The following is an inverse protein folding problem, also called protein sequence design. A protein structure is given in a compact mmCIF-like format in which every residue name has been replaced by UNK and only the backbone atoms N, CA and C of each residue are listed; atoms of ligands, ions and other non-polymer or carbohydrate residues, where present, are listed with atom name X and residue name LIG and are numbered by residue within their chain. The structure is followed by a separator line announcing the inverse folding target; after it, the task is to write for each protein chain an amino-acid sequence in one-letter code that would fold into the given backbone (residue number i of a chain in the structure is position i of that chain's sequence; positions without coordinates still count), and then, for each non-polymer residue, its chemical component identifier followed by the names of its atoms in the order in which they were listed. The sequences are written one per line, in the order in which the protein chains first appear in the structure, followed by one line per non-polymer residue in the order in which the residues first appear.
data_IF_321788839489
#
_entry.id   IF_321788839489
#
_cell.length_a   1.000
_cell.length_b   1.000
_cell.length_c   1.000
_cell.angle_alpha   90.00
_cell.angle_beta   90.00
_cell.angle_gamma   90.00
#
_symmetry.space_group_name_H-M   'P 1'
#
loop_
_entity.id
_entity.type
_entity.pdbx_description
1 polymer ?
#
# COMPACT_ATOMS: atom_id res chain seq x y z
N UNK A 1 26.32 5.12 0.84
CA UNK A 1 25.46 6.04 1.62
C UNK A 1 25.92 7.67 1.56
N UNK A 2 25.24 8.55 1.47
CA UNK A 2 25.77 10.30 1.26
C UNK A 2 24.87 10.94 2.28
N UNK A 3 25.16 11.47 3.00
CA UNK A 3 24.49 12.38 3.87
C UNK A 3 24.95 13.73 4.74
N UNK A 4 24.29 13.95 5.06
CA UNK A 4 24.18 15.44 6.04
C UNK A 4 22.71 15.78 7.12
N UNK A 5 23.59 16.37 8.19
CA UNK A 5 22.32 16.27 9.51
C UNK A 5 22.93 17.74 9.92
N UNK A 6 22.66 18.09 9.90
CA UNK A 6 22.33 19.44 11.19
C UNK A 6 21.25 19.91 11.62
N UNK A 7 21.18 19.77 13.61
CA UNK A 7 20.30 20.17 13.99
C UNK A 7 20.66 20.96 15.50
N UNK A 8 20.11 22.38 15.60
CA UNK A 8 20.88 23.38 16.62
C UNK A 8 19.00 23.26 17.54
N UNK A 9 19.10 23.49 18.80
CA UNK A 9 18.56 23.53 19.92
C UNK A 9 18.93 24.69 20.55
N UNK A 10 18.12 25.32 20.82
CA UNK A 10 18.09 26.21 22.47
C UNK A 10 16.75 26.60 23.16
N UNK A 11 17.37 26.52 24.46
CA UNK A 11 16.18 26.48 25.35
C UNK A 11 14.84 27.40 24.86
N UNK A 12 13.94 26.72 25.09
CA UNK A 12 12.50 27.51 24.80
C UNK A 12 12.70 27.86 22.85
N UNK A 13 13.21 27.13 22.73
CA UNK A 13 13.06 27.46 21.00
C UNK A 13 12.98 26.27 19.84
N UNK A 14 11.74 26.53 19.14
CA UNK A 14 11.51 25.14 18.04
C UNK A 14 13.04 25.01 17.63
N UNK A 15 13.41 23.03 17.98
CA UNK A 15 14.63 22.79 17.22
C UNK A 15 14.53 23.14 16.11
N UNK A 16 15.62 23.26 15.17
CA UNK A 16 15.87 23.69 13.83
C UNK A 16 17.10 22.35 13.70
N UNK A 17 15.90 22.01 12.32
CA UNK A 17 16.92 20.22 11.86
C UNK A 17 16.58 20.72 10.37
N UNK A 18 17.72 20.14 9.79
CA UNK A 18 18.40 20.15 8.39
C UNK A 18 18.99 18.74 7.90
N UNK A 19 18.41 18.07 7.45
CA UNK A 19 18.95 16.64 7.48
C UNK A 19 18.67 16.01 6.15
N UNK A 20 19.29 15.29 5.44
CA UNK A 20 19.27 14.85 4.04
C UNK A 20 20.24 13.31 4.03
N UNK A 21 19.56 12.48 3.74
CA UNK A 21 19.86 11.31 3.56
C UNK A 21 19.82 11.07 1.61
N UNK A 22 21.07 10.23 1.05
CA UNK A 22 20.72 9.76 0.30
C UNK A 22 21.50 8.61 0.05
N UNK A 23 20.81 7.42 -0.19
CA UNK A 23 21.73 5.71 -1.06
C UNK A 23 21.51 5.54 -1.78
N UNK A 24 22.11 4.94 -2.62
CA UNK A 24 21.79 4.19 -4.19
C UNK A 24 22.35 3.21 -4.50
N UNK A 25 21.90 2.04 -5.33
CA UNK A 25 22.25 0.96 -5.58
C UNK A 25 22.30 0.12 -4.31
N UNK A 26 21.01 -0.11 -3.85
CA UNK A 26 21.27 -0.46 -2.25
C UNK A 26 20.28 -2.10 -2.01
N UNK A 27 20.60 -2.68 -1.25
CA UNK A 27 19.04 -3.69 -1.37
C UNK A 27 18.45 -3.41 0.40
N UNK A 28 17.17 -3.69 -0.02
CA UNK A 28 16.15 -3.19 1.28
C UNK A 28 15.87 -4.64 1.25
N UNK A 29 15.98 -5.10 2.86
CA UNK A 29 15.52 -6.32 3.32
C UNK A 29 13.98 -6.10 4.10
N UNK A 30 13.06 -7.22 3.61
CA UNK A 30 11.95 -6.85 4.20
C UNK A 30 11.68 -8.63 4.79
N UNK A 31 11.10 -8.85 6.10
CA UNK A 31 10.64 -9.34 7.31
C UNK A 31 9.17 -8.65 7.34
N UNK A 32 8.65 -9.95 7.79
CA UNK A 32 7.18 -10.08 8.14
C UNK A 32 7.21 -10.42 10.01
N UNK A 33 8.62 -10.82 10.08
CA UNK A 33 7.90 -11.36 12.07
C UNK A 33 9.18 -11.33 12.59
N UNK A 34 10.82 -11.79 12.03
CA UNK A 34 11.70 -11.57 12.60
C UNK A 34 12.73 -10.32 11.80
N UNK A 35 13.43 -9.30 12.32
CA UNK A 35 14.26 -8.10 11.60
C UNK A 35 15.72 -9.19 10.92
N UNK A 36 15.63 -10.32 12.02
CA UNK A 36 17.05 -10.86 11.40
C UNK A 36 16.52 -12.07 10.05
N UNK A 37 15.20 -12.61 9.72
CA UNK A 37 14.71 -13.18 9.11
C UNK A 37 14.19 -12.56 7.57
N UNK A 38 15.07 -12.17 6.82
CA UNK A 38 14.94 -11.76 5.83
C UNK A 38 14.37 -12.66 4.96
N UNK A 39 12.98 -12.35 4.76
CA UNK A 39 12.53 -13.28 3.63
C UNK A 39 12.16 -12.81 2.15
N UNK A 40 12.06 -11.61 1.79
CA UNK A 40 12.39 -10.83 0.80
C UNK A 40 13.57 -9.63 1.14
N UNK A 41 14.08 -9.75 -0.90
CA UNK A 41 14.98 -8.37 -0.56
C UNK A 41 14.39 -7.83 -1.98
N UNK A 42 14.96 -6.39 -2.26
CA UNK A 42 14.62 -5.49 -3.14
C UNK A 42 15.36 -4.95 -3.62
N UNK A 43 15.90 -4.61 -4.93
CA UNK A 43 17.15 -3.68 -5.14
C UNK A 43 16.23 -2.37 -5.51
N UNK A 44 17.20 -0.99 -5.26
CA UNK A 44 16.89 0.16 -5.28
C UNK A 44 17.68 0.58 -5.79
N UNK A 45 17.39 1.87 -7.10
CA UNK A 45 18.40 2.62 -7.48
C UNK A 45 19.38 3.64 -6.83
N UNK A 46 17.99 4.42 -6.11
CA UNK A 46 18.13 5.44 -5.51
C UNK A 46 16.72 5.77 -4.10
N UNK A 47 17.40 6.02 -2.88
CA UNK A 47 16.22 6.49 -1.88
C UNK A 47 16.69 7.43 -1.18
N UNK A 48 16.01 8.99 -1.40
CA UNK A 48 16.76 9.63 -0.57
C UNK A 48 15.30 10.10 0.85
N UNK A 49 15.91 10.82 1.48
CA UNK A 49 15.10 11.28 3.15
C UNK A 49 15.64 12.39 3.61
N UNK A 50 14.93 13.76 3.13
CA UNK A 50 14.89 14.79 3.66
C UNK A 50 13.90 15.27 4.66
N UNK A 51 14.76 15.83 5.89
CA UNK A 51 13.94 16.59 6.98
C UNK A 51 14.18 17.63 6.76
N UNK A 52 13.46 18.07 7.15
CA UNK A 52 13.87 20.01 7.18
C UNK A 52 12.66 20.78 8.11
N UNK A 53 13.27 21.47 8.71
CA UNK A 53 12.35 22.33 10.07
C UNK A 53 11.78 23.79 8.83
N UNK A 54 10.46 23.95 9.36
CA UNK A 54 9.85 24.98 8.82
C UNK A 54 9.22 25.90 9.80
N UNK A 55 8.93 27.43 9.17
CA UNK A 55 8.15 28.02 10.65
C UNK A 55 6.82 27.26 10.96
N UNK A 56 6.19 26.76 10.22
CA UNK A 56 5.30 26.03 10.89
C UNK A 56 5.06 24.35 10.70
N UNK A 57 6.55 23.93 11.07
CA UNK A 57 6.95 22.77 11.59
C UNK A 57 8.06 21.85 10.85
N UNK A 58 7.66 20.51 11.14
CA UNK A 58 9.00 19.92 10.00
C UNK A 58 8.01 19.08 8.99
N UNK A 59 9.02 19.60 7.65
CA UNK A 59 8.60 18.62 6.60
C UNK A 59 9.57 17.93 6.42
N UNK A 60 9.33 16.49 6.08
CA UNK A 60 9.57 15.27 5.66
C UNK A 60 9.10 14.52 4.12
N UNK A 61 10.06 14.83 3.13
CA UNK A 61 10.23 13.97 1.83
C UNK A 61 11.10 12.30 2.24
N UNK A 62 10.47 11.85 1.20
CA UNK A 62 10.75 10.42 1.26
C UNK A 62 10.73 9.95 -0.29
N UNK A 63 12.00 9.88 -1.10
CA UNK A 63 11.66 9.58 -2.64
C UNK A 63 12.21 8.26 -2.68
N UNK A 64 11.64 7.15 -3.37
CA UNK A 64 12.41 5.80 -4.18
C UNK A 64 12.04 5.58 -5.12
N UNK A 65 13.37 5.31 -5.46
CA UNK A 65 13.40 4.62 -7.42
C UNK A 65 14.04 3.60 -7.18
N UNK A 66 12.81 2.54 -7.51
CA UNK A 66 13.40 1.40 -8.09
C UNK A 66 12.86 0.31 -9.22
N UNK A 67 13.54 0.37 -9.94
CA UNK A 67 13.47 -0.11 -11.28
C UNK A 67 11.93 -1.36 -11.41
N UNK A 68 12.58 -2.46 -10.72
CA UNK A 68 12.29 -3.63 -10.75
C UNK A 68 11.01 -3.69 -9.50
N UNK A 69 10.38 -2.91 -8.97
CA UNK A 69 9.94 -2.42 -7.97
C UNK A 69 8.58 -1.06 -7.86
N UNK A 70 8.44 -0.24 -9.00
CA UNK A 70 8.25 1.30 -8.75
C UNK A 70 8.98 2.37 -8.26
N UNK A 71 8.45 3.53 -8.46
CA UNK A 71 8.89 4.83 -8.41
C UNK A 71 7.69 4.98 -7.04
N UNK A 72 8.55 5.97 -5.81
CA UNK A 72 7.07 6.51 -5.32
C UNK A 72 7.96 7.63 -4.44
N UNK A 73 7.02 8.78 -3.56
CA UNK A 73 7.31 9.58 -2.94
C UNK A 73 6.33 9.90 -1.78
N UNK A 74 6.96 10.35 -0.52
CA UNK A 74 6.12 10.68 0.51
C UNK A 74 6.51 12.23 0.70
N UNK A 75 5.95 13.40 0.74
CA UNK A 75 5.98 14.51 1.48
C UNK A 75 4.87 15.09 2.94
N UNK A 76 5.16 15.05 3.65
CA UNK A 76 4.71 15.57 4.60
C UNK A 76 5.30 16.17 5.60
N UNK A 77 4.41 17.41 6.31
CA UNK A 77 4.59 18.17 6.83
C UNK A 77 3.95 17.88 8.27
N UNK A 78 4.65 17.90 9.43
CA UNK A 78 3.98 17.65 10.94
C UNK A 78 4.39 18.93 11.16
N UNK A 79 3.18 19.52 12.43
CA UNK A 79 3.72 20.34 13.50
C UNK A 79 3.91 19.70 14.77
N UNK A 80 5.21 19.37 15.20
CA UNK A 80 5.18 18.66 16.24
C UNK A 80 4.98 19.36 17.83
N UNK A 81 4.62 20.83 17.45
CA UNK A 81 4.91 21.79 18.19
C UNK A 81 3.44 21.78 19.26
N UNK A 82 2.42 21.10 18.21
CA UNK A 82 1.18 21.81 18.97
C UNK A 82 0.22 20.26 19.44
N UNK A 83 -0.54 20.26 20.32
CA UNK A 83 -0.43 19.16 20.91
C UNK A 83 -1.40 17.89 20.19
N UNK A 84 -2.21 18.78 19.05
CA UNK A 84 -3.03 17.93 18.17
C UNK A 84 -2.00 17.28 17.30
N UNK A 85 -0.85 17.77 17.60
CA UNK A 85 0.00 17.20 15.70
C UNK A 85 -0.16 17.40 14.51
N UNK A 86 -0.83 18.13 14.44
CA UNK A 86 -1.31 18.29 13.02
C UNK A 86 -0.57 17.79 11.92
N UNK A 87 -1.02 17.00 10.80
CA UNK A 87 -0.47 16.42 9.73
C UNK A 87 -1.08 16.93 8.49
N UNK A 88 -0.12 17.16 6.96
CA UNK A 88 -1.00 17.60 6.15
C UNK A 88 0.48 16.86 4.38
N UNK A 89 -0.16 15.97 4.02
CA UNK A 89 0.91 16.14 3.12
C UNK A 89 0.40 15.29 1.57
N UNK A 90 1.39 14.43 1.08
CA UNK A 90 0.97 13.92 -0.18
C UNK A 90 1.74 12.92 -0.34
N UNK A 91 1.09 11.64 -1.53
CA UNK A 91 1.69 10.30 -1.37
C UNK A 91 1.71 9.67 -2.69
N UNK A 92 2.60 9.53 -3.41
CA UNK A 92 2.35 8.80 -4.28
C UNK A 92 2.89 7.87 -4.49
N UNK A 93 2.74 6.53 -5.29
CA UNK A 93 3.15 5.15 -5.21
C UNK A 93 3.10 4.55 -6.71
N UNK A 94 4.36 4.08 -7.77
CA UNK A 94 3.84 3.78 -9.25
C UNK A 94 4.10 2.62 -9.37
N UNK A 95 3.32 2.12 -10.36
CA UNK A 95 4.20 0.72 -10.46
C UNK A 95 4.45 -0.24 -9.47
N UNK A 96 4.47 -0.08 -8.44
CA UNK A 96 4.78 -0.72 -7.14
C UNK A 96 4.29 -2.54 -7.60
N UNK A 97 5.43 -3.40 -7.50
CA UNK A 97 5.05 -4.52 -7.47
C UNK A 97 4.73 -5.67 -6.57
N UNK A 98 3.15 -5.60 -6.92
CA UNK A 98 2.32 -6.55 -5.64
C UNK A 98 3.20 -8.03 -5.33
N UNK A 99 4.37 -8.55 -5.62
CA UNK A 99 5.14 -9.55 -5.27
C UNK A 99 5.91 -9.09 -3.84
N UNK A 100 6.17 -7.80 -3.72
CA UNK A 100 6.67 -7.03 -2.25
C UNK A 100 6.22 -7.80 -1.55
N UNK A 101 4.77 -7.60 -1.57
CA UNK A 101 3.91 -7.84 -0.33
C UNK A 101 3.65 -9.15 0.44
N UNK A 102 4.55 -10.22 -0.83
CA UNK A 102 4.42 -11.63 -0.27
C UNK A 102 4.26 -12.14 0.72
N UNK A 103 5.82 -11.49 1.41
CA UNK A 103 6.28 -11.63 3.24
C UNK A 103 4.78 -11.50 4.15
N UNK A 104 3.93 -10.98 3.56
CA UNK A 104 3.05 -10.24 4.76
C UNK A 104 2.11 -10.94 4.85
N UNK A 105 1.77 -11.52 3.85
CA UNK A 105 0.55 -12.08 3.47
C UNK A 105 0.81 -13.85 3.72
N UNK A 106 -0.26 -14.34 4.59
CA UNK A 106 -0.02 -15.82 4.77
C UNK A 106 -0.34 -16.26 3.77
N UNK A 107 -0.23 -18.03 2.95
CA UNK A 107 -0.96 -18.48 2.44
C UNK A 107 -0.72 -18.22 0.74
N UNK A 108 -0.38 -17.05 0.69
CA UNK A 108 0.05 -16.20 -0.85
C UNK A 108 1.26 -17.40 -1.94
N UNK A 109 0.70 -18.70 -2.78
CA UNK A 109 1.71 -19.21 -3.49
C UNK A 109 2.15 -17.97 -4.90
N UNK A 110 1.54 -17.28 -5.20
CA UNK A 110 1.07 -16.18 -6.31
C UNK A 110 0.46 -15.51 -6.22
N UNK A 111 1.64 -13.66 -5.90
CA UNK A 111 0.92 -12.62 -6.38
C UNK A 111 1.79 -11.79 -6.78
N UNK A 112 1.50 -11.29 -7.60
CA UNK A 112 1.89 -10.20 -8.83
C UNK A 112 0.93 -9.34 -9.16
N UNK A 113 1.34 -8.12 -9.69
CA UNK A 113 0.21 -6.94 -10.58
C UNK A 113 1.22 -5.62 -10.01
N UNK A 114 0.69 -4.66 -11.04
CA UNK A 114 1.80 -3.46 -10.43
C UNK A 114 0.49 -2.83 -9.73
N UNK A 115 0.46 -2.23 -9.01
CA UNK A 115 -0.23 -1.28 -7.74
C UNK A 115 0.88 0.23 -8.03
N UNK A 116 -0.44 1.20 -7.67
CA UNK A 116 -0.43 2.53 -8.20
C UNK A 116 -1.20 3.17 -6.79
N UNK A 117 -0.92 4.70 -6.33
CA UNK A 117 -1.64 4.52 -4.59
C UNK A 117 -0.98 6.34 -5.02
N UNK A 118 -2.21 7.23 -5.21
CA UNK A 118 -1.87 8.59 -4.94
C UNK A 118 -3.14 8.99 -3.90
N UNK A 119 -2.48 9.96 -3.38
CA UNK A 119 -3.53 11.15 -2.32
C UNK A 119 -2.80 11.74 -1.54
N UNK A 120 -3.34 12.57 -0.77
CA UNK A 120 -3.56 13.28 0.03
C UNK A 120 -3.83 13.21 2.12
N UNK A 121 -2.44 13.02 2.48
CA UNK A 121 -2.53 12.79 3.91
C UNK A 121 -2.99 14.46 4.78
N UNK A 122 -3.55 14.31 5.98
CA UNK A 122 -4.38 15.05 6.82
C UNK A 122 -4.66 14.85 7.90
N UNK A 123 -4.97 15.50 9.00
CA UNK A 123 -5.03 15.26 10.33
C UNK A 123 -4.22 15.09 11.15
N UNK A 124 -3.75 14.33 11.88
CA UNK A 124 -2.83 14.32 13.09
C UNK A 124 -2.02 13.02 13.10
N UNK A 125 -1.01 13.14 13.77
CA UNK A 125 0.07 12.10 13.64
C UNK A 125 -0.43 10.82 14.28
N UNK A 126 -1.54 10.91 15.32
CA UNK A 126 -2.52 9.76 15.86
C UNK A 126 -3.66 9.30 15.44
N UNK A 127 -3.99 10.10 14.72
CA UNK A 127 -5.40 9.99 13.52
C UNK A 127 -5.08 10.38 12.35
N UNK A 128 -4.26 9.90 11.40
CA UNK A 128 -4.48 10.16 9.84
C UNK A 128 -5.36 9.88 9.29
N UNK A 129 -5.48 10.68 8.21
CA UNK A 129 -6.49 11.02 7.24
C UNK A 129 -6.55 10.99 5.90
N UNK A 130 -6.66 9.88 4.89
CA UNK A 130 -6.19 9.68 3.72
C UNK A 130 -7.35 10.03 2.54
N UNK A 131 -7.08 10.67 1.53
CA UNK A 131 -7.66 10.77 0.45
C UNK A 131 -7.24 11.13 -1.04
N UNK A 132 -7.38 9.43 -1.46
CA UNK A 132 -6.60 9.31 -2.91
C UNK A 132 -7.80 7.93 -3.76
N UNK A 133 -6.59 7.45 -4.60
CA UNK A 133 -6.59 6.32 -5.18
C UNK A 133 -5.70 5.59 -5.45
N UNK A 134 -5.89 4.32 -5.27
CA UNK A 134 -6.01 2.94 -5.68
C UNK A 134 -5.80 2.46 -7.10
N UNK A 135 -4.74 1.79 -7.24
CA UNK A 135 -5.42 1.04 -8.59
C UNK A 135 -4.00 0.04 -8.66
N UNK A 136 -4.93 -1.41 -8.69
CA UNK A 136 -3.86 -2.76 -9.56
C UNK A 136 -4.51 -3.30 -10.79
N UNK A 137 -3.61 -3.13 -11.19
CA UNK A 137 -3.43 -3.55 -12.99
C UNK A 137 -2.62 -5.10 -13.26
N UNK A 138 -3.32 -5.99 -14.06
CA UNK A 138 -2.48 -7.10 -14.27
C UNK A 138 -2.40 -8.21 -12.96
N UNK A 139 -2.94 -8.06 -11.95
CA UNK A 139 -3.11 -8.75 -10.72
C UNK A 139 -3.19 -10.31 -11.11
N UNK A 140 -2.20 -11.22 -10.34
CA UNK A 140 -2.34 -12.67 -10.59
C UNK A 140 -2.09 -13.11 -9.34
N UNK A 141 -3.23 -13.63 -8.55
CA UNK A 141 -3.13 -14.04 -7.34
C UNK A 141 -3.56 -15.61 -6.79
N UNK A 142 -3.04 -16.16 -6.66
CA UNK A 142 -2.92 -17.26 -6.51
C UNK A 142 -3.06 -17.86 -4.85
N UNK A 143 -3.21 -18.21 -3.78
CA UNK A 143 -3.38 -18.96 -2.46
C UNK A 143 -3.57 -20.58 -2.34
N UNK A 144 -2.85 -21.16 -1.36
CA UNK A 144 -2.34 -22.24 -1.33
C UNK A 144 -4.02 -22.90 -0.72
N UNK A 145 -4.73 -21.75 0.22
CA UNK A 145 -6.03 -22.40 0.39
C UNK A 145 -7.49 -22.51 0.02
N UNK A 146 -7.12 -21.54 -1.18
CA UNK A 146 -8.38 -20.81 -2.54
C UNK A 146 -8.18 -21.63 -3.25
N UNK A 147 -8.92 -22.81 -3.64
CA UNK A 147 -9.29 -23.31 -5.04
C UNK A 147 -9.20 -22.83 -6.23
N UNK A 148 -8.70 -21.17 -6.50
CA UNK A 148 -9.14 -20.71 -7.30
C UNK A 148 -7.71 -19.85 -7.97
N UNK A 149 -7.57 -19.83 -9.05
CA UNK A 149 -6.30 -18.76 -9.29
C UNK A 149 -7.02 -17.33 -10.41
N UNK A 150 -6.34 -16.21 -9.65
CA UNK A 150 -7.37 -15.02 -9.93
C UNK A 150 -6.00 -14.43 -11.48
N UNK A 151 -6.58 -14.20 -12.17
CA UNK A 151 -5.55 -13.67 -12.88
C UNK A 151 -6.24 -12.21 -14.27
N UNK A 152 -5.49 -11.58 -14.53
CA UNK A 152 -6.03 -10.10 -14.80
C UNK A 152 -6.83 -9.82 -13.75
N UNK A 153 -6.32 -9.46 -12.89
CA UNK A 153 -7.16 -8.68 -11.60
C UNK A 153 -6.67 -7.33 -11.76
N UNK A 154 -7.55 -6.67 -11.90
CA UNK A 154 -8.13 -4.77 -12.00
C UNK A 154 -8.64 -4.63 -11.03
N UNK A 155 -8.30 -3.89 -10.02
CA UNK A 155 -9.01 -3.30 -8.78
C UNK A 155 -8.80 -1.91 -8.58
N UNK A 156 -9.61 -0.68 -8.62
CA UNK A 156 -9.90 0.48 -8.66
C UNK A 156 -10.56 0.73 -7.33
N UNK A 157 -9.64 1.64 -6.01
CA UNK A 157 -10.35 2.08 -4.54
C UNK A 157 -10.49 3.48 -4.79
N UNK A 158 -11.81 4.36 -4.51
CA UNK A 158 -11.50 5.85 -4.23
C UNK A 158 -11.42 5.82 -2.39
N UNK A 159 -10.67 5.90 -1.92
CA UNK A 159 -10.33 6.41 -0.70
C UNK A 159 -10.85 7.84 -0.15
N UNK A 160 -11.98 7.98 1.15
CA UNK A 160 -12.06 9.29 1.56
C UNK A 160 -12.06 9.01 2.72
N UNK A 161 -11.00 9.94 3.73
CA UNK A 161 -10.95 9.81 4.87
C UNK A 161 -11.24 8.42 5.62
N UNK A 162 -11.85 7.72 5.85
CA UNK A 162 -12.67 6.65 6.52
C UNK A 162 -13.28 6.06 6.31
N UNK A 163 -13.50 5.97 4.41
CA UNK A 163 -14.44 5.15 3.47
C UNK A 163 -13.36 5.04 2.57
N UNK A 164 -13.63 3.73 2.28
CA UNK A 164 -13.42 3.61 0.58
C UNK A 164 -14.60 2.66 -0.45
N UNK A 165 -14.35 2.92 -1.77
CA UNK A 165 -14.75 2.34 -2.43
C UNK A 165 -14.51 1.09 -3.25
N UNK A 166 -14.46 -0.25 -3.75
CA UNK A 166 -13.88 -1.08 -3.98
C UNK A 166 -14.74 -1.11 -5.76
N UNK A 167 -14.25 -1.24 -6.57
CA UNK A 167 -14.72 -1.81 -7.92
C UNK A 167 -13.18 -2.42 -8.40
N UNK A 168 -13.48 -3.51 -9.04
CA UNK A 168 -12.91 -4.83 -9.76
C UNK A 168 -13.20 -5.64 -10.23
N UNK A 169 -12.24 -6.51 -11.45
CA UNK A 169 -12.56 -6.94 -12.03
C UNK A 169 -11.40 -8.18 -12.27
N UNK A 170 -11.44 -9.83 -12.59
CA UNK A 170 -10.59 -10.48 -12.29
C UNK A 170 -11.45 -11.85 -13.41
N UNK A 171 -10.26 -12.54 -13.64
CA UNK A 171 -10.68 -13.69 -14.73
C UNK A 171 -9.95 -14.88 -13.28
N UNK A 172 -11.01 -16.23 -13.86
CA UNK A 172 -11.06 -17.40 -12.84
C UNK A 172 -10.99 -18.61 -14.26
N UNK A 173 -10.12 -18.92 -14.83
CA UNK A 173 -10.06 -20.10 -15.88
C UNK A 173 -10.60 -19.05 -17.16
N UNK A 174 -12.11 -19.13 -17.88
CA UNK A 174 -12.28 -18.56 -18.61
C UNK A 174 -13.56 -18.03 -18.13
N UNK A 175 -14.03 -17.78 -17.02
CA UNK A 175 -14.74 -17.13 -16.25
C UNK A 175 -14.49 -15.97 -16.21
N UNK A 176 -15.28 -14.66 -16.02
CA UNK A 176 -14.98 -13.27 -15.34
C UNK A 176 -16.24 -13.02 -14.27
N UNK A 177 -14.95 -12.30 -12.98
CA UNK A 177 -16.32 -11.66 -12.22
C UNK A 177 -15.90 -10.07 -11.86
N UNK A 178 -16.71 -9.79 -11.30
CA UNK A 178 -16.93 -8.59 -10.97
C UNK A 178 -17.05 -8.48 -9.09
N UNK A 179 -16.16 -7.68 -8.72
CA UNK A 179 -16.32 -6.98 -7.35
C UNK A 179 -16.41 -5.36 -7.41
N UNK A 180 -17.27 -5.11 -6.52
CA UNK A 180 -17.99 -4.40 -6.10
C UNK A 180 -18.12 -3.86 -4.43
N UNK A 181 -17.80 -3.09 -3.96
CA UNK A 181 -18.20 -3.02 -2.60
C UNK A 181 -17.99 -1.36 -2.11
N UNK A 182 -17.97 -1.22 -0.17
CA UNK A 182 -17.74 -0.20 0.20
C UNK A 182 -17.27 -0.56 1.67
N UNK A 183 -16.14 0.03 2.41
CA UNK A 183 -15.49 -0.71 3.26
C UNK A 183 -16.00 1.01 4.28
N UNK A 184 -16.49 1.08 5.53
CA UNK A 184 -15.91 2.09 6.05
C UNK A 184 -15.46 1.75 7.75
N UNK A 185 -14.34 2.31 8.18
CA UNK A 185 -14.17 2.12 9.36
C UNK A 185 -14.20 3.33 10.02
N UNK A 186 -14.46 3.74 10.33
CA UNK A 186 -14.94 5.69 11.34
C UNK A 186 -14.79 5.32 12.70
N UNK A 187 -15.75 4.43 12.60
CA UNK A 187 -16.50 4.17 14.32
C UNK A 187 -16.25 2.94 14.35
N UNK A 188 -17.41 1.54 13.93
CA UNK A 188 -17.35 0.22 13.94
C UNK A 188 -17.11 -0.16 12.60
N UNK A 189 -16.10 -0.47 12.21
CA UNK A 189 -15.73 -1.55 10.64
C UNK A 189 -17.03 -2.07 10.15
N UNK A 190 -17.44 -1.37 9.02
CA UNK A 190 -18.82 -2.04 8.14
C UNK A 190 -17.89 -2.20 6.84
N UNK A 191 -17.91 -3.57 6.10
CA UNK A 191 -17.32 -4.40 5.24
C UNK A 191 -18.90 -3.98 4.26
N UNK A 192 -19.23 -3.88 2.49
CA UNK A 192 -20.36 -4.37 2.26
C UNK A 192 -19.65 -4.89 0.98
N UNK A 193 -19.41 -6.03 0.35
CA UNK A 193 -19.42 -6.52 -0.92
C UNK A 193 -20.11 -7.06 -1.45
N UNK A 194 -19.94 -7.36 -3.10
CA UNK A 194 -21.04 -7.90 -3.72
C UNK A 194 -19.96 -8.20 -4.99
N UNK A 195 -20.07 -9.96 -5.32
CA UNK A 195 -19.18 -10.65 -6.13
C UNK A 195 -20.10 -11.25 -7.17
N UNK A 196 -20.43 -10.94 -8.35
CA UNK A 196 -20.90 -11.47 -9.10
C UNK A 196 -19.76 -12.08 -10.32
N UNK A 197 -20.26 -13.59 -10.62
CA UNK A 197 -19.12 -14.16 -11.53
C UNK A 197 -19.97 -15.17 -12.42
N UNK A 198 -19.56 -15.19 -13.87
CA UNK A 198 -19.80 -16.49 -14.56
C UNK A 198 -18.68 -17.22 -14.80
N UNK A 199 -19.03 -18.80 -14.97
CA UNK A 199 -18.48 -19.64 -15.88
C UNK A 199 -16.94 -19.82 -14.78
N UNK A 200 -16.49 -18.87 -13.83
CA UNK A 200 -15.67 -19.46 -12.46
C UNK A 200 -15.30 -21.03 -12.41
N UNK A 201 -13.64 -21.40 -12.98
CA UNK A 201 -13.09 -22.03 -12.85
C UNK A 201 -12.59 -22.64 -11.48
N UNK A 202 -12.93 -23.70 -10.61
CA UNK A 202 -12.73 -23.94 -9.01
C UNK A 202 -11.92 -24.85 -9.35
N UNK A 203 -10.26 -25.18 -9.00
CA UNK A 203 -9.96 -26.11 -8.98
C UNK A 203 -9.40 -26.55 -7.63
N UNK A 204 -9.35 -28.35 -7.14
CA UNK A 204 -9.11 -28.25 -5.56
C UNK A 204 -8.31 -29.77 -6.35
N UNK A 205 -7.29 -29.58 -6.23
CA UNK A 205 -6.17 -31.03 -6.94
C UNK A 205 -6.57 -31.85 -5.48
N UNK A 206 -6.04 -33.03 -6.23
CA UNK A 206 -6.63 -34.14 -7.00
C UNK A 206 -7.87 -34.07 -7.76
N UNK A 207 -8.75 -33.78 -6.53
CA UNK A 207 -10.18 -34.01 -6.77
C UNK A 207 -11.38 -33.65 -7.68
N UNK A 208 -11.31 -32.30 -7.51
CA UNK A 208 -12.30 -31.56 -8.14
C UNK A 208 -11.90 -30.46 -8.98
N UNK A 209 -12.93 -30.17 -10.02
CA UNK A 209 -12.99 -29.32 -11.05
C UNK A 209 -14.33 -29.24 -11.12
N UNK A 210 -14.73 -27.41 -10.72
CA UNK A 210 -15.94 -27.19 -11.25
C UNK A 210 -15.97 -26.11 -12.13
N UNK A 211 -17.36 -25.82 -12.74
CA UNK A 211 -16.89 -24.46 -12.99
C UNK A 211 -18.21 -23.71 -12.84
N UNK A 212 -18.69 -22.52 -12.42
CA UNK A 212 -19.94 -22.11 -11.45
C UNK A 212 -20.07 -20.85 -11.67
N UNK A 213 -20.93 -20.34 -11.29
CA UNK A 213 -21.97 -19.10 -11.98
C UNK A 213 -22.25 -18.60 -10.46
N UNK A 214 -21.40 -17.52 -9.64
CA UNK A 214 -21.86 -17.18 -8.33
C UNK A 214 -22.25 -15.86 -8.22
N UNK A 215 -23.15 -15.27 -7.35
CA UNK A 215 -23.62 -13.77 -6.59
C UNK A 215 -23.60 -14.11 -5.37
N UNK A 216 -22.77 -13.34 -4.76
CA UNK A 216 -21.94 -13.39 -3.09
C UNK A 216 -22.17 -12.11 -2.62
N UNK A 217 -22.97 -11.89 -1.57
CA UNK A 217 -22.97 -10.38 -0.88
C UNK A 217 -22.70 -10.67 0.42
N UNK A 218 -22.06 -9.74 0.94
CA UNK A 218 -21.01 -9.92 2.19
C UNK A 218 -21.43 -8.48 2.41
N UNK A 219 -22.03 -8.65 3.97
CA UNK A 219 -22.16 -7.48 4.86
C UNK A 219 -22.21 -7.83 6.19
N UNK A 220 -21.08 -7.05 6.24
CA UNK A 220 -20.39 -7.42 8.25
C UNK A 220 -19.93 -6.01 8.77
#
# INVERSE_FOLDING_TARGET
LNGCAKASWAQGKTPVIDAKLVTRNGVLGLSAVDPEDITSTMNYDEASIIAKSIAEGLTLRVDLKAPNIGTGYANVMVNPFVDAKPMRGEVAFNQVQLKILKPFIADVRKLEGNLSLAGKISGTLTKPLFNGEMRLKNGEISMISLPVNLTNVELYSSIRQNEASINGAFNSGRGVAKLTGNIDWKNDPRIQLNLSGKNLLIRQAPLITAIVDTDISVDA
#
